data_IF_119212448402
#
_entry.id   IF_119212448402
#
_cell.length_a   1.000
_cell.length_b   1.000
_cell.length_c   1.000
_cell.angle_alpha   90.00
_cell.angle_beta   90.00
_cell.angle_gamma   90.00
#
_symmetry.space_group_name_H-M   'P 1'
#
loop_
_entity.id
_entity.type
_entity.pdbx_description
1 polymer ?
#
# COMPACT_ATOMS: atom_id res chain seq x y z
N UNK A 1 21.68 1.62 -4.26
CA UNK A 1 20.85 2.27 -3.34
C UNK A 1 19.20 2.73 -3.68
N UNK A 2 18.29 2.42 -3.21
CA UNK A 2 16.89 3.01 -3.21
C UNK A 2 16.72 4.38 -3.95
N UNK A 3 16.17 4.73 -5.04
CA UNK A 3 15.57 5.48 -5.51
C UNK A 3 13.97 6.33 -4.87
N UNK A 4 13.95 6.95 -3.92
CA UNK A 4 12.84 7.16 -3.26
C UNK A 4 12.20 8.89 -3.67
N UNK A 5 11.16 8.58 -3.45
CA UNK A 5 9.31 9.62 -3.67
C UNK A 5 9.20 9.95 -2.20
N UNK A 6 9.35 11.15 -1.41
CA UNK A 6 9.05 12.01 -0.64
C UNK A 6 7.78 12.72 -0.55
N UNK A 7 6.27 13.19 0.10
CA UNK A 7 5.99 14.02 0.21
C UNK A 7 5.74 14.86 0.59
N UNK A 8 5.09 15.90 0.89
CA UNK A 8 4.67 16.77 2.56
C UNK A 8 3.52 16.44 2.77
N UNK A 9 2.94 16.38 3.95
CA UNK A 9 1.24 16.46 4.52
C UNK A 9 0.65 17.79 4.62
N UNK A 10 0.12 17.66 2.95
CA UNK A 10 -1.02 18.99 2.81
C UNK A 10 -1.71 18.66 2.44
N UNK A 11 -3.12 19.42 2.69
CA UNK A 11 -4.55 19.73 2.28
C UNK A 11 -4.22 19.96 1.39
N UNK A 12 -3.93 19.76 -0.35
CA UNK A 12 -3.88 20.19 -1.65
C UNK A 12 -2.87 19.91 -2.41
N UNK A 13 -1.39 18.61 -2.27
CA UNK A 13 -0.71 18.73 -3.36
C UNK A 13 0.54 19.08 -3.01
N UNK A 14 1.46 19.09 -2.09
CA UNK A 14 2.85 19.61 -1.84
C UNK A 14 3.52 19.11 -2.68
N UNK A 15 4.63 19.22 -3.63
CA UNK A 15 5.71 19.26 -4.16
C UNK A 15 6.40 17.62 -3.97
N UNK A 16 6.89 17.10 -4.85
CA UNK A 16 7.49 15.70 -4.59
C UNK A 16 8.76 15.85 -5.03
N UNK A 17 10.02 15.13 -3.81
CA UNK A 17 11.28 15.03 -3.69
C UNK A 17 11.48 13.93 -3.93
N UNK A 18 12.43 13.37 -4.97
CA UNK A 18 13.27 12.35 -6.19
C UNK A 18 14.42 12.58 -5.31
N UNK A 19 15.18 11.37 -5.11
CA UNK A 19 16.62 11.31 -4.30
C UNK A 19 16.84 10.10 -4.24
N UNK A 20 18.00 9.74 -3.63
CA UNK A 20 18.51 8.50 -3.50
C UNK A 20 18.96 8.41 -1.89
N UNK A 21 18.90 7.18 -1.56
CA UNK A 21 19.26 7.10 0.11
C UNK A 21 19.70 5.69 0.05
N UNK A 22 20.66 5.28 1.11
CA UNK A 22 21.37 3.95 1.84
C UNK A 22 19.84 3.24 2.90
N UNK A 23 19.61 4.50 3.98
CA UNK A 23 18.46 4.47 4.54
C UNK A 23 17.54 5.56 4.79
N UNK A 24 16.19 5.26 4.01
CA UNK A 24 15.44 6.40 3.79
C UNK A 24 14.79 6.96 4.70
N UNK A 25 14.42 6.03 5.85
CA UNK A 25 14.37 6.51 6.99
C UNK A 25 15.06 7.83 7.52
N UNK A 26 16.05 6.99 7.76
CA UNK A 26 17.16 8.38 8.37
C UNK A 26 17.05 9.19 7.93
N UNK A 27 17.36 9.11 6.08
CA UNK A 27 17.46 10.73 5.41
C UNK A 27 16.05 11.14 5.71
N UNK A 28 15.00 10.41 5.67
CA UNK A 28 13.59 11.29 5.86
C UNK A 28 13.87 12.59 7.33
N UNK A 29 13.95 11.61 7.86
CA UNK A 29 14.51 12.25 9.83
C UNK A 29 15.34 13.66 9.51
N UNK A 30 16.34 13.08 8.99
CA UNK A 30 17.15 14.46 8.66
C UNK A 30 16.93 15.36 7.48
N UNK A 31 15.56 15.08 6.97
CA UNK A 31 15.20 16.24 6.01
C UNK A 31 13.94 16.84 6.82
N UNK A 32 13.39 15.73 7.74
CA UNK A 32 12.12 16.43 8.11
C UNK A 32 12.67 17.83 9.54
N UNK A 33 13.86 17.74 9.98
CA UNK A 33 14.68 18.96 11.13
C UNK A 33 14.73 20.42 10.14
N UNK A 34 14.61 20.45 9.54
CA UNK A 34 14.61 21.47 7.76
C UNK A 34 13.20 21.94 7.26
N UNK A 35 12.20 21.06 7.67
CA UNK A 35 11.09 21.05 6.91
C UNK A 35 9.49 21.01 8.16
N UNK A 36 9.09 22.05 7.86
CA UNK A 36 7.67 22.46 8.81
C UNK A 36 6.90 21.68 8.65
N UNK A 37 6.88 21.10 7.82
CA UNK A 37 5.35 19.98 7.08
C UNK A 37 6.04 18.96 7.15
N UNK A 38 5.31 17.66 7.55
CA UNK A 38 5.41 16.35 7.90
C UNK A 38 5.74 15.38 6.38
N UNK A 39 7.08 15.05 6.37
CA UNK A 39 7.08 14.10 4.98
C UNK A 39 6.45 12.90 4.98
N UNK A 40 6.20 12.04 4.36
CA UNK A 40 5.89 10.97 4.30
C UNK A 40 6.50 10.75 2.81
N UNK A 41 7.04 9.34 2.99
CA UNK A 41 7.19 8.34 2.06
C UNK A 41 6.29 7.70 0.91
N UNK A 42 5.86 8.40 -0.32
CA UNK A 42 4.94 7.64 -1.03
C UNK A 42 5.42 6.43 -1.90
N UNK A 43 7.39 6.09 -2.29
CA UNK A 43 7.37 4.33 -2.65
C UNK A 43 8.65 4.82 -2.81
N UNK A 44 9.31 3.64 -3.44
CA UNK A 44 10.92 3.77 -3.80
C UNK A 44 10.88 2.87 -5.05
N UNK A 45 12.33 2.70 -6.18
CA UNK A 45 12.69 1.68 -6.37
C UNK A 45 13.85 1.01 -6.06
N UNK A 46 14.05 0.10 -6.05
CA UNK A 46 15.37 -0.48 -5.71
C UNK A 46 15.87 -0.95 -7.10
N UNK A 47 17.24 -0.50 -7.42
CA UNK A 47 18.25 -0.43 -8.77
C UNK A 47 19.82 -0.45 -8.03
N UNK A 48 20.10 -1.06 -9.42
CA UNK A 48 21.78 -1.10 -9.47
C UNK A 48 22.59 0.19 -9.93
N UNK A 49 21.69 1.18 -10.78
CA UNK A 49 22.36 2.19 -11.05
C UNK A 49 21.16 3.07 -10.63
N UNK A 50 21.42 3.73 -9.30
CA UNK A 50 20.83 4.61 -8.44
C UNK A 50 20.97 6.12 -9.40
N UNK A 51 21.83 6.82 -9.83
CA UNK A 51 22.33 7.74 -10.05
C UNK A 51 21.46 7.85 -11.95
N UNK A 52 21.47 6.89 -12.37
CA UNK A 52 21.29 6.89 -13.68
C UNK A 52 19.73 6.97 -13.58
N UNK A 53 18.98 6.08 -12.80
CA UNK A 53 17.50 6.07 -12.64
C UNK A 53 16.82 7.61 -12.13
N UNK A 54 17.19 8.32 -11.25
CA UNK A 54 17.53 9.35 -10.39
C UNK A 54 17.57 10.50 -11.66
N UNK A 55 18.43 10.64 -12.39
CA UNK A 55 18.64 11.34 -13.46
C UNK A 55 17.73 10.95 -14.56
N UNK A 56 16.70 9.90 -14.44
CA UNK A 56 16.14 10.04 -15.98
C UNK A 56 14.68 10.76 -15.81
N UNK A 57 14.48 10.23 -14.34
CA UNK A 57 13.25 10.54 -13.54
C UNK A 57 13.13 12.03 -13.72
N UNK A 58 14.25 12.50 -12.89
CA UNK A 58 14.36 13.77 -12.64
C UNK A 58 14.15 14.53 -14.18
N UNK A 59 14.67 14.24 -15.17
CA UNK A 59 14.54 14.38 -16.73
C UNK A 59 12.97 14.23 -16.82
N UNK A 60 12.69 13.42 -17.01
CA UNK A 60 11.27 12.79 -17.61
C UNK A 60 10.56 14.06 -16.83
N UNK A 61 10.50 14.14 -15.88
CA UNK A 61 9.60 15.28 -14.69
C UNK A 61 10.05 17.02 -14.73
N UNK A 62 11.24 17.37 -15.53
CA UNK A 62 11.94 18.58 -15.58
C UNK A 62 10.59 19.51 -16.06
N UNK A 63 9.61 19.41 -16.71
CA UNK A 63 8.62 20.28 -17.21
C UNK A 63 7.83 20.69 -15.68
N UNK A 64 7.62 20.12 -14.75
CA UNK A 64 6.72 19.72 -13.45
C UNK A 64 7.84 20.39 -12.38
N UNK A 65 9.09 20.64 -12.55
CA UNK A 65 10.18 20.76 -11.38
C UNK A 65 10.12 22.26 -10.61
N UNK A 66 9.94 22.15 -9.46
CA UNK A 66 9.42 23.24 -9.05
C UNK A 66 11.15 23.91 -8.26
N UNK A 67 11.81 23.43 -7.25
CA UNK A 67 12.86 23.98 -7.14
C UNK A 67 14.04 22.26 -6.66
N UNK A 68 14.96 22.41 -7.40
CA UNK A 68 15.98 21.90 -7.37
C UNK A 68 15.41 20.13 -7.89
N UNK A 69 15.41 19.41 -6.60
CA UNK A 69 14.63 17.92 -6.54
C UNK A 69 13.20 17.94 -6.60
N UNK A 70 13.15 18.99 -6.31
CA UNK A 70 11.14 18.98 -5.95
C UNK A 70 10.18 19.09 -7.00
N UNK A 71 9.33 18.63 -7.16
CA UNK A 71 8.58 18.50 -8.33
C UNK A 71 7.08 18.29 -8.19
N UNK A 72 6.31 19.91 -8.73
CA UNK A 72 4.41 19.43 -8.83
C UNK A 72 3.69 18.73 -9.24
N UNK A 73 3.69 17.58 -8.80
CA UNK A 73 3.22 16.23 -8.78
C UNK A 73 2.49 15.89 -7.76
N UNK A 74 1.11 14.79 -8.51
CA UNK A 74 0.34 14.52 -7.06
C UNK A 74 1.03 13.10 -6.82
N UNK A 75 0.72 12.78 -5.56
CA UNK A 75 1.57 11.26 -5.49
C UNK A 75 0.90 10.24 -6.09
N UNK A 76 -0.26 10.12 -6.96
CA UNK A 76 -0.73 9.06 -7.86
C UNK A 76 0.53 9.42 -8.74
N UNK A 77 0.83 10.47 -9.29
CA UNK A 77 1.78 10.62 -10.94
C UNK A 77 3.21 10.05 -10.53
N UNK A 78 3.45 9.28 -9.21
CA UNK A 78 4.31 8.28 -9.02
C UNK A 78 4.57 7.12 -9.74
N UNK A 79 2.87 6.58 -9.46
CA UNK A 79 2.74 5.23 -10.04
C UNK A 79 3.20 4.62 -10.96
N UNK A 80 3.04 5.12 -12.23
CA UNK A 80 3.70 4.43 -13.64
C UNK A 80 5.18 4.45 -13.31
N UNK A 81 5.76 4.98 -12.43
CA UNK A 81 7.44 5.30 -12.63
C UNK A 81 7.22 3.37 -11.73
N UNK A 82 6.64 3.67 -10.58
CA UNK A 82 6.85 2.35 -9.43
C UNK A 82 6.66 1.21 -10.57
N UNK A 83 5.21 1.15 -11.01
CA UNK A 83 4.85 -0.02 -11.59
C UNK A 83 5.90 -0.31 -12.95
N UNK A 84 6.40 0.83 -13.66
CA UNK A 84 7.60 0.04 -14.45
C UNK A 84 8.70 -0.57 -14.30
N UNK A 85 9.29 -0.28 -12.79
CA UNK A 85 10.35 -0.90 -12.25
C UNK A 85 9.75 -2.62 -11.73
N UNK A 86 8.58 -2.03 -11.69
CA UNK A 86 8.06 -4.00 -11.34
C UNK A 86 7.97 -4.69 -10.14
N UNK A 87 9.30 -5.67 -9.77
CA UNK A 87 9.75 -6.42 -8.98
C UNK A 87 10.67 -5.54 -8.14
N UNK A 88 10.87 -4.45 -8.99
CA UNK A 88 11.98 -3.56 -7.85
C UNK A 88 11.24 -2.12 -7.56
N UNK A 89 10.14 -2.13 -7.98
CA UNK A 89 9.06 -1.23 -7.52
C UNK A 89 8.34 -1.06 -6.07
N UNK A 90 7.89 -0.02 -5.57
CA UNK A 90 7.41 -0.38 -4.03
C UNK A 90 6.53 0.61 -3.69
N UNK A 91 5.66 0.63 -3.43
CA UNK A 91 4.54 1.62 -2.31
C UNK A 91 4.85 1.77 -0.89
N UNK A 92 4.61 2.73 -0.40
CA UNK A 92 5.27 2.51 1.09
C UNK A 92 3.17 2.98 1.90
N UNK A 93 3.67 1.36 2.21
CA UNK A 93 2.19 1.01 2.66
C UNK A 93 1.49 1.43 3.57
N UNK A 94 -0.12 1.76 3.67
CA UNK A 94 -1.01 2.67 4.64
C UNK A 94 -0.13 1.50 6.05
N UNK A 95 -0.40 2.39 7.41
CA UNK A 95 -0.67 1.65 8.60
C UNK A 95 -1.67 0.45 8.58
N UNK A 96 -2.46 1.16 8.10
CA UNK A 96 -3.94 0.66 8.23
C UNK A 96 -4.13 -0.37 6.95
N UNK A 97 -3.17 -0.46 5.73
CA UNK A 97 -3.55 -1.38 4.96
C UNK A 97 -4.17 -2.65 4.95
N UNK A 98 -5.24 -3.40 4.41
CA UNK A 98 -5.92 -4.51 4.74
C UNK A 98 -6.77 -4.29 6.26
N UNK A 99 -7.40 -3.33 6.81
CA UNK A 99 -8.66 -3.36 7.58
C UNK A 99 -9.65 -3.39 6.67
N UNK A 100 -10.90 -4.41 7.11
CA UNK A 100 -12.08 -4.56 6.52
C UNK A 100 -12.81 -3.21 6.93
N UNK A 101 -13.49 -2.64 6.18
CA UNK A 101 -14.11 -1.51 6.55
C UNK A 101 -15.47 -1.81 6.56
N UNK A 102 -16.16 -2.72 5.65
CA UNK A 102 -17.50 -3.04 5.67
C UNK A 102 -17.49 -4.15 5.13
N UNK A 103 -18.53 -4.56 4.32
CA UNK A 103 -19.18 -5.66 3.85
C UNK A 103 -19.98 -5.37 2.73
N UNK A 104 -20.07 -5.36 1.20
CA UNK A 104 -21.42 -5.47 0.66
C UNK A 104 -22.65 -5.76 0.90
N UNK A 105 -23.55 -5.73 -0.33
CA UNK A 105 -24.64 -6.55 0.15
C UNK A 105 -24.44 -7.85 -0.47
N UNK A 106 -23.11 -8.21 -0.77
CA UNK A 106 -23.53 -9.69 -1.56
C UNK A 106 -22.30 -10.84 -0.13
N UNK A 107 -22.13 -9.83 0.91
CA UNK A 107 -21.42 -9.76 2.07
C UNK A 107 -19.73 -10.07 1.57
N UNK A 108 -19.11 -9.58 0.42
CA UNK A 108 -17.48 -9.59 0.22
C UNK A 108 -17.30 -8.07 1.38
N UNK A 109 -15.98 -8.63 1.67
CA UNK A 109 -15.62 -7.89 2.16
C UNK A 109 -15.11 -6.65 1.92
N UNK A 110 -15.11 -5.61 1.82
CA UNK A 110 -14.62 -4.48 1.37
C UNK A 110 -13.11 -3.72 2.88
N UNK A 111 -12.24 -3.27 1.83
CA UNK A 111 -10.76 -2.85 2.63
C UNK A 111 -10.52 -1.84 2.61
N UNK A 112 -9.46 -1.13 3.18
CA UNK A 112 -8.43 0.09 2.64
C UNK A 112 -7.25 -0.51 2.01
N UNK A 113 -7.74 0.42 1.01
CA UNK A 113 -6.16 -0.08 -0.19
C UNK A 113 -4.90 0.03 0.68
N UNK A 114 -3.70 -0.51 -0.25
CA UNK A 114 -2.50 -0.86 0.49
C UNK A 114 -1.84 0.59 0.47
N UNK A 115 -2.38 2.19 -0.77
CA UNK A 115 -1.75 2.96 -0.94
C UNK A 115 -2.87 4.01 -0.86
N UNK A 116 -2.34 5.08 -0.05
CA UNK A 116 -3.73 6.13 -0.29
C UNK A 116 -4.03 6.83 -1.02
N UNK A 117 -2.81 7.16 -1.74
CA UNK A 117 -2.85 7.73 -3.55
C UNK A 117 -3.30 7.50 -4.83
N UNK A 118 -3.55 5.60 -4.42
CA UNK A 118 -4.47 5.05 -5.77
C UNK A 118 -5.04 3.72 -4.84
N UNK A 119 -6.11 3.24 -5.48
CA UNK A 119 -6.33 2.05 -5.30
C UNK A 119 -5.57 1.10 -6.34
N UNK A 120 -5.34 0.37 -5.67
CA UNK A 120 -4.22 -0.65 -6.12
C UNK A 120 -5.12 -2.46 -5.82
N UNK A 121 -4.98 -3.26 -7.16
CA UNK A 121 -5.56 -4.72 -6.70
C UNK A 121 -4.70 -5.43 -6.55
N UNK A 122 -4.54 -6.33 -5.88
CA UNK A 122 -4.24 -7.19 -5.33
C UNK A 122 -2.88 -7.72 -6.40
N UNK A 123 -3.50 -8.44 -7.70
CA UNK A 123 -1.99 -8.83 -8.71
C UNK A 123 -1.49 -7.53 -9.39
N UNK A 124 -2.02 -6.24 -9.41
CA UNK A 124 -0.81 -5.09 -8.78
C UNK A 124 0.19 -4.44 -7.99
N UNK A 125 -0.14 -5.03 -6.70
CA UNK A 125 0.39 -4.64 -5.99
C UNK A 125 0.48 -5.55 -4.48
N UNK A 126 1.73 -6.08 -3.88
CA UNK A 126 1.47 -7.07 -3.23
C UNK A 126 1.14 -7.01 -1.39
N UNK A 127 0.49 -6.89 -1.28
CA UNK A 127 -0.09 -6.24 0.01
C UNK A 127 0.91 -6.17 1.29
N UNK A 128 1.28 -7.10 1.77
CA UNK A 128 2.36 -7.81 2.87
C UNK A 128 3.48 -6.66 2.37
N UNK A 129 4.03 -6.66 1.24
CA UNK A 129 5.37 -5.85 1.24
C UNK A 129 5.33 -4.28 0.06
N UNK A 130 4.27 -3.73 -0.18
CA UNK A 130 4.07 -3.36 -1.24
C UNK A 130 4.74 -3.06 -2.57
N UNK A 131 5.22 -4.34 -3.15
CA UNK A 131 6.45 -4.49 -4.36
C UNK A 131 4.66 -4.41 -5.53
N UNK A 132 5.36 -3.79 -6.87
CA UNK A 132 4.32 -3.44 -7.37
C UNK A 132 4.61 -4.67 -8.57
N UNK A 133 4.72 -5.86 -7.82
CA UNK A 133 4.93 -6.68 -8.89
C UNK A 133 3.70 -7.87 -8.28
N UNK A 134 2.61 -7.62 -7.80
CA UNK A 134 1.18 -8.11 -7.53
C UNK A 134 1.66 -9.19 -6.49
N UNK A 135 0.73 -9.67 -6.31
CA UNK A 135 0.38 -11.77 -6.27
C UNK A 135 0.06 -12.54 -7.10
N UNK A 136 0.32 -13.25 -7.59
CA UNK A 136 0.25 -14.45 -8.41
C UNK A 136 -0.39 -15.48 -7.86
N UNK A 137 -1.50 -15.73 -8.89
CA UNK A 137 -2.77 -16.39 -8.28
C UNK A 137 -1.91 -18.12 -8.92
N UNK A 138 -1.62 -19.18 -7.95
CA UNK A 138 -1.30 -20.46 -8.37
C UNK A 138 -2.81 -21.74 -8.40
N UNK A 139 -2.52 -22.04 -9.18
CA UNK A 139 -4.17 -22.49 -9.38
C UNK A 139 -3.44 -24.08 -8.47
N UNK A 140 -2.79 -24.68 -8.43
CA UNK A 140 -1.89 -26.00 -7.99
C UNK A 140 -2.26 -25.82 -6.62
N UNK A 141 -2.37 -24.76 -6.08
CA UNK A 141 -2.62 -24.84 -4.17
C UNK A 141 -3.32 -23.67 -4.19
N UNK A 142 -3.79 -23.26 -4.96
CA UNK A 142 -5.07 -22.33 -5.05
C UNK A 142 -4.72 -20.79 -3.58
N UNK A 143 -3.67 -21.05 -4.35
CA UNK A 143 -3.47 -19.55 -3.21
C UNK A 143 -2.41 -18.52 -4.13
N UNK A 144 -2.01 -17.83 -3.20
CA UNK A 144 -1.61 -16.31 -3.79
C UNK A 144 -0.09 -16.17 -3.37
N UNK A 145 0.55 -15.83 -4.78
CA UNK A 145 2.18 -16.24 -4.11
C UNK A 145 2.44 -14.55 -4.05
N UNK A 146 3.26 -14.20 -3.38
CA UNK A 146 4.61 -13.03 -3.65
C UNK A 146 5.79 -13.38 -4.52
N UNK A 147 6.14 -13.36 -5.41
CA UNK A 147 7.73 -13.25 -6.03
C UNK A 147 8.71 -12.67 -4.90
N UNK A 148 8.59 -11.77 -4.94
CA UNK A 148 9.54 -10.60 -3.97
C UNK A 148 9.78 -11.10 -2.42
N UNK A 149 8.59 -11.83 -2.17
CA UNK A 149 8.62 -12.24 -0.87
C UNK A 149 9.43 -13.61 -0.05
N UNK A 150 8.80 -14.41 -1.12
CA UNK A 150 8.46 -15.89 -1.48
C UNK A 150 7.50 -16.71 -0.41
N UNK A 151 6.34 -15.62 -0.30
CA UNK A 151 5.58 -16.29 0.60
C UNK A 151 3.96 -16.28 -0.41
N UNK A 152 3.61 -17.56 0.02
CA UNK A 152 2.02 -18.07 -0.46
C UNK A 152 1.36 -17.91 0.28
N UNK A 153 0.28 -17.85 0.54
CA UNK A 153 -1.14 -16.83 1.14
C UNK A 153 -2.85 -17.32 0.40
N UNK A 154 -3.42 -18.16 1.48
CA UNK A 154 -4.61 -18.18 0.75
C UNK A 154 -5.85 -17.14 1.58
N UNK A 155 -4.96 -16.14 2.29
CA UNK A 155 -6.17 -15.48 2.75
C UNK A 155 -6.99 -15.95 3.92
N UNK A 156 -6.32 -16.77 4.75
CA UNK A 156 -7.37 -17.59 5.66
C UNK A 156 -8.31 -16.33 6.99
N UNK A 157 -6.93 -15.62 6.69
CA UNK A 157 -7.16 -14.05 7.99
C UNK A 157 -8.95 -13.69 7.72
N UNK A 158 -9.33 -14.14 6.31
CA UNK A 158 -10.31 -13.56 5.43
C UNK A 158 -11.52 -14.52 5.44
N UNK A 159 -11.31 -15.39 6.24
CA UNK A 159 -12.44 -16.84 6.35
C UNK A 159 -13.10 -17.30 7.43
N UNK A 160 -12.98 -16.37 8.46
CA UNK A 160 -13.52 -16.14 9.43
C UNK A 160 -14.91 -15.17 10.00
N UNK A 161 -16.14 -15.39 9.56
CA UNK A 161 -17.16 -15.84 10.45
C UNK A 161 -18.41 -16.05 9.36
N UNK A 162 -18.73 -17.38 9.67
CA UNK A 162 -19.66 -17.88 8.93
C UNK A 162 -19.62 -19.00 10.48
N UNK A 163 -19.71 -18.46 11.23
CA UNK A 163 -20.26 -19.39 12.24
C UNK A 163 -21.92 -18.83 12.26
N UNK A 164 -22.81 -20.07 11.49
CA UNK A 164 -24.05 -19.85 11.51
C UNK A 164 -24.73 -19.66 12.87
N UNK A 165 -25.54 -18.80 13.15
CA UNK A 165 -26.27 -18.57 14.04
C UNK A 165 -27.40 -19.93 14.76
N UNK A 166 -26.93 -20.93 15.42
CA UNK A 166 -27.47 -21.61 15.95
C UNK A 166 -28.82 -22.11 16.61
N UNK A 167 -30.13 -21.72 15.59
CA UNK A 167 -31.04 -21.72 16.37
C UNK A 167 -31.31 -22.71 16.02
N UNK A 168 -31.08 -23.07 17.64
CA UNK A 168 -32.24 -24.44 18.00
C UNK A 168 -32.03 -24.78 19.77
N UNK A 169 -32.66 -23.79 20.02
CA UNK A 169 -33.77 -24.33 21.53
C UNK A 169 -34.66 -23.80 21.84
N UNK A 170 -35.15 -23.66 21.22
CA UNK A 170 -36.72 -22.97 21.34
C UNK A 170 -37.34 -24.39 22.30
N UNK A 171 -37.82 -24.38 23.14
CA UNK A 171 -39.51 -24.86 23.50
C UNK A 171 -39.25 -26.44 24.66
N UNK A 172 -39.30 -25.83 26.52
CA UNK A 172 -40.47 -26.77 27.00
C UNK A 172 -39.78 -26.47 28.48
N UNK A 173 -40.65 -25.55 29.14
CA UNK A 173 -41.89 -25.67 29.82
C UNK A 173 -42.90 -24.90 30.48
N UNK A 174 -44.14 -24.97 30.41
CA UNK A 174 -45.28 -24.02 30.43
C UNK A 174 -45.37 -24.04 32.21
N UNK A 175 -45.79 -23.13 33.41
CA UNK A 175 -46.49 -23.05 34.40
C UNK A 175 -45.43 -22.97 36.12
N UNK A 176 -46.06 -22.08 36.56
CA UNK A 176 -47.36 -21.98 36.99
C UNK A 176 -47.27 -20.27 38.36
N UNK A 177 -47.56 -19.63 38.04
CA UNK A 177 -48.84 -18.97 38.71
C UNK A 177 -48.49 -18.15 39.74
N UNK A 178 -49.17 -16.66 39.92
CA UNK A 178 -49.52 -15.90 41.16
C UNK A 178 -49.22 -16.82 42.61
N UNK A 179 -48.66 -15.78 43.21
CA UNK A 179 -49.50 -15.07 44.77
C UNK A 179 -48.34 -14.27 45.20
#
# INVERSE_FOLDING_TARGET
MPVYFLGEEENGGSPIKIGVAKNIEARKRNLQTGNPLELRLLGWIETADEFGLETRLKNELKAVRSRGEWFNIEPADILPFLVRAGRDGFVAKSADAFLITGYDSDAIPEYLGVWEWADLEIDECCPFCGCLCGMHFQEASQMHYCIRRDTLTNFPEFDRDCEEPNDEKAGRSLREKSE
#
